data_IF_644333977318
#
_entry.id   IF_644333977318
#
_cell.length_a   1.000
_cell.length_b   1.000
_cell.length_c   1.000
_cell.angle_alpha   90.00
_cell.angle_beta   90.00
_cell.angle_gamma   90.00
#
_symmetry.space_group_name_H-M   'P 1'
#
loop_
_entity.id
_entity.type
_entity.pdbx_description
1 polymer ?
#
# COMPACT_ATOMS: atom_id res chain seq x y z
N UNK A 1 -5.94 -12.35 17.98
CA UNK A 1 -5.35 -11.28 17.56
C UNK A 1 -6.24 -10.72 16.16
N UNK A 2 -7.18 -9.35 17.04
CA UNK A 2 -8.11 -8.78 15.28
C UNK A 2 -7.53 -7.93 15.03
N UNK A 3 -7.41 -8.33 13.55
CA UNK A 3 -6.85 -7.15 12.18
C UNK A 3 -7.77 -6.99 12.07
N UNK A 4 -8.02 -5.72 11.36
CA UNK A 4 -9.06 -4.81 10.85
C UNK A 4 -8.31 -3.46 9.79
N UNK A 5 -9.05 -3.20 8.94
CA UNK A 5 -8.98 -1.62 8.28
C UNK A 5 -9.81 -1.13 8.82
N UNK A 6 -9.87 0.36 9.18
CA UNK A 6 -10.53 1.21 8.68
C UNK A 6 -10.12 2.56 7.96
N UNK A 7 -11.19 3.49 7.31
CA UNK A 7 -10.56 4.58 7.19
C UNK A 7 -10.09 5.45 7.41
N UNK A 8 -8.74 5.99 7.30
CA UNK A 8 -8.14 7.30 8.23
C UNK A 8 -9.18 8.45 8.03
N UNK A 9 -9.06 9.18 9.60
CA UNK A 9 -9.93 10.09 9.34
C UNK A 9 -8.21 11.80 10.43
N UNK A 10 -8.71 12.48 10.01
CA UNK A 10 -7.84 13.60 10.31
C UNK A 10 -6.98 13.64 11.72
N UNK A 11 -7.36 12.78 12.44
CA UNK A 11 -6.83 12.74 13.62
C UNK A 11 -5.71 11.57 13.82
N UNK A 12 -5.43 10.82 12.43
CA UNK A 12 -4.48 9.51 11.82
C UNK A 12 -3.27 10.50 11.24
N UNK A 13 -3.75 11.85 10.80
CA UNK A 13 -2.40 11.55 9.80
C UNK A 13 -0.84 12.12 10.71
N UNK A 14 -1.03 12.52 11.38
CA UNK A 14 0.11 12.42 12.27
C UNK A 14 0.94 11.06 12.87
N UNK A 15 0.19 10.16 12.80
CA UNK A 15 0.43 9.03 13.06
C UNK A 15 1.07 8.40 11.90
N UNK A 16 0.02 8.47 10.81
CA UNK A 16 0.71 7.92 9.47
C UNK A 16 1.77 8.75 9.05
N UNK A 17 2.32 9.94 8.82
CA UNK A 17 3.06 11.06 8.65
C UNK A 17 4.82 10.65 9.49
N UNK A 18 4.30 10.34 10.67
CA UNK A 18 5.75 10.00 11.49
C UNK A 18 6.26 8.34 10.83
N UNK A 19 5.17 7.59 11.04
CA UNK A 19 5.48 6.51 10.59
C UNK A 19 5.96 6.13 9.39
N UNK A 20 5.17 6.70 8.42
CA UNK A 20 6.04 6.77 6.69
C UNK A 20 7.12 7.10 7.34
N UNK A 21 7.49 8.35 7.51
CA UNK A 21 8.91 9.07 7.53
C UNK A 21 9.87 8.32 7.92
N UNK A 22 9.46 7.56 9.13
CA UNK A 22 10.67 6.56 10.29
C UNK A 22 11.18 5.64 9.17
N UNK A 23 9.79 4.82 8.76
CA UNK A 23 10.09 3.45 8.29
C UNK A 23 10.90 3.55 7.03
N UNK A 24 10.79 4.94 5.78
CA UNK A 24 10.96 4.98 4.69
C UNK A 24 13.01 6.04 4.94
N UNK A 25 12.94 6.43 6.14
CA UNK A 25 14.05 7.44 6.27
C UNK A 25 15.59 6.44 5.97
N UNK A 26 15.39 5.82 6.03
CA UNK A 26 16.78 4.81 5.60
C UNK A 26 17.15 4.44 3.83
N UNK A 27 16.22 4.50 3.52
CA UNK A 27 16.31 4.02 2.01
C UNK A 27 15.68 6.01 1.47
N UNK A 28 15.85 7.13 1.71
CA UNK A 28 15.18 8.07 0.90
C UNK A 28 16.58 8.63 1.32
N UNK A 29 17.19 8.36 2.84
CA UNK A 29 19.09 8.86 2.71
C UNK A 29 20.00 8.40 2.19
N UNK A 30 19.81 7.01 1.43
CA UNK A 30 20.33 6.61 1.03
C UNK A 30 20.60 6.44 -0.75
N UNK A 31 20.07 7.52 -0.77
CA UNK A 31 18.94 8.16 -2.51
C UNK A 31 19.35 9.89 -2.29
N UNK A 32 20.03 10.34 -1.37
CA UNK A 32 20.07 11.73 -1.02
C UNK A 32 18.63 12.28 -1.56
N UNK A 33 17.81 11.78 -0.96
CA UNK A 33 15.87 12.36 -0.89
C UNK A 33 15.98 13.01 0.49
N UNK A 34 15.29 14.39 0.82
CA UNK A 34 14.92 14.64 1.57
C UNK A 34 13.36 14.82 2.00
N UNK A 35 12.96 14.30 3.11
CA UNK A 35 11.37 14.24 3.39
C UNK A 35 10.83 15.53 3.27
N UNK A 36 9.76 15.90 2.44
CA UNK A 36 9.39 16.77 2.22
C UNK A 36 7.58 17.10 2.49
N UNK A 37 7.54 17.64 4.04
CA UNK A 37 6.57 17.53 4.36
C UNK A 37 4.47 17.63 3.29
N UNK A 38 5.26 18.88 2.62
CA UNK A 38 4.04 18.89 1.67
C UNK A 38 4.22 17.92 1.12
N UNK A 39 4.60 16.92 0.12
CA UNK A 39 4.55 16.45 -0.45
C UNK A 39 3.98 14.85 0.14
N UNK A 40 3.94 14.76 1.61
CA UNK A 40 3.12 13.94 2.28
C UNK A 40 1.68 14.42 2.18
N UNK A 41 1.67 15.80 2.40
CA UNK A 41 0.04 16.51 2.95
C UNK A 41 -0.75 16.13 1.66
N UNK A 42 -0.07 16.29 0.35
CA UNK A 42 -0.76 16.85 -1.15
C UNK A 42 -0.92 14.73 -1.16
N UNK A 43 -0.24 13.88 -0.93
CA UNK A 43 -0.84 12.33 -0.94
C UNK A 43 -1.66 11.99 -0.04
N UNK A 44 -2.02 12.60 1.40
CA UNK A 44 -2.96 12.53 2.11
C UNK A 44 -4.34 12.87 1.40
N UNK A 45 -3.93 14.07 1.10
CA UNK A 45 -5.40 14.82 0.05
C UNK A 45 -5.78 13.76 -0.87
N UNK A 46 -4.61 13.28 -1.89
CA UNK A 46 -5.34 12.35 -3.14
C UNK A 46 -5.10 10.93 -2.66
N UNK A 47 -4.92 10.21 -1.53
CA UNK A 47 -4.59 8.77 -1.80
C UNK A 47 -6.20 8.83 -0.59
N UNK A 48 -6.37 7.16 -1.16
CA UNK A 48 -7.34 6.50 0.05
C UNK A 48 -6.47 6.11 1.20
N UNK A 49 -6.97 6.82 2.05
CA UNK A 49 -5.81 6.43 3.62
C UNK A 49 -6.57 5.45 4.24
N UNK A 50 -5.95 4.44 4.35
CA UNK A 50 -6.72 3.29 5.57
C UNK A 50 -5.71 2.94 6.29
N UNK A 51 -6.14 2.54 7.87
CA UNK A 51 -5.51 1.72 9.08
C UNK A 51 -5.50 0.48 9.27
N UNK A 52 -4.69 0.32 9.79
CA UNK A 52 -4.45 -1.10 9.89
C UNK A 52 -4.64 -1.22 11.49
N UNK A 53 -5.65 -2.12 12.42
CA UNK A 53 -5.81 -1.87 13.43
C UNK A 53 -5.49 -3.41 13.93
N UNK A 54 -4.90 -3.32 14.94
CA UNK A 54 -4.86 -5.01 16.16
C UNK A 54 -5.35 -4.60 17.30
N UNK A 55 -6.55 -5.22 17.73
CA UNK A 55 -7.39 -5.02 18.99
C UNK A 55 -7.66 -3.76 19.28
N UNK A 56 -8.58 -2.83 18.06
CA UNK A 56 -8.47 -1.47 17.92
C UNK A 56 -7.58 -0.47 17.67
N UNK A 57 -6.31 -0.69 17.95
CA UNK A 57 -5.25 -0.21 17.97
C UNK A 57 -4.57 0.18 16.49
N UNK A 58 -4.08 1.56 16.30
CA UNK A 58 -3.82 1.66 15.04
C UNK A 58 -2.00 1.04 15.27
N UNK A 59 -1.68 0.56 13.89
CA UNK A 59 -0.41 -0.20 14.52
C UNK A 59 0.30 -0.21 13.10
N UNK A 60 -0.75 0.74 11.61
CA UNK A 60 -0.15 0.56 10.38
C UNK A 60 -0.78 1.41 9.54
N UNK A 61 -0.63 1.27 8.33
CA UNK A 61 -1.36 2.10 7.04
C UNK A 61 -1.25 1.65 5.62
N UNK A 62 -2.58 1.79 5.03
CA UNK A 62 -2.31 1.02 3.76
C UNK A 62 -3.01 2.22 3.07
N UNK A 63 -2.32 2.76 2.18
CA UNK A 63 -2.82 3.64 1.55
C UNK A 63 -3.05 3.60 -0.14
N UNK A 64 -4.00 3.55 -0.60
CA UNK A 64 -4.34 3.15 -1.78
C UNK A 64 -4.81 4.12 -2.77
N UNK A 65 -4.80 4.10 -4.36
CA UNK A 65 -4.41 5.52 -5.32
C UNK A 65 -5.33 4.14 -6.60
N UNK A 66 -6.93 4.53 -6.76
CA UNK A 66 -7.20 3.92 -7.80
C UNK A 66 -7.04 4.58 -9.05
N UNK A 67 -6.94 4.15 -10.47
CA UNK A 67 -5.91 4.56 -11.54
C UNK A 67 -6.87 3.78 -12.75
N UNK A 68 -6.14 4.93 -13.79
CA UNK A 68 -7.10 3.59 -15.29
C UNK A 68 -6.35 2.89 -15.49
N UNK A 69 -4.93 2.17 -15.43
CA UNK A 69 -4.59 1.29 -15.35
C UNK A 69 -4.91 -0.06 -14.33
N UNK A 70 -5.35 0.56 -13.26
CA UNK A 70 -5.39 -0.31 -11.97
C UNK A 70 -5.55 0.38 -10.56
N UNK A 71 -5.29 -0.54 -10.02
CA UNK A 71 -5.56 0.05 -8.41
C UNK A 71 -3.73 0.03 -7.72
N UNK A 72 -3.65 1.67 -7.16
CA UNK A 72 -2.04 1.85 -6.87
C UNK A 72 -1.69 1.57 -5.81
N UNK A 73 -0.92 0.24 -5.01
CA UNK A 73 -1.05 0.39 -3.63
C UNK A 73 0.44 1.48 -2.83
N UNK A 74 0.04 2.64 -2.74
CA UNK A 74 1.22 3.32 -2.72
C UNK A 74 1.79 3.60 -1.34
N UNK A 75 1.40 2.65 -0.58
CA UNK A 75 2.25 3.03 1.18
C UNK A 75 1.64 2.11 2.07
N UNK A 76 2.34 1.42 2.20
CA UNK A 76 2.23 0.06 3.29
C UNK A 76 3.07 0.56 4.04
N UNK A 77 2.85 0.95 5.52
CA UNK A 77 4.08 1.15 6.50
C UNK A 77 3.67 -0.06 8.10
N UNK A 78 4.05 -0.70 8.50
CA UNK A 78 3.68 -1.55 9.67
C UNK A 78 4.51 -1.02 11.02
N UNK A 79 3.93 -0.49 12.27
CA UNK A 79 5.06 0.43 13.16
C UNK A 79 6.19 -1.31 13.54
N UNK A 80 7.27 -0.31 13.75
CA UNK A 80 8.66 -1.45 14.45
C UNK A 80 8.05 -2.52 15.05
N UNK A 81 7.29 -2.41 15.90
CA UNK A 81 7.13 -3.06 17.02
C UNK A 81 6.38 -4.37 16.82
N UNK A 82 5.54 -4.03 15.59
CA UNK A 82 4.38 -4.76 14.62
C UNK A 82 5.18 -5.74 13.57
N UNK A 83 6.36 -5.41 12.90
CA UNK A 83 6.51 -5.72 11.64
C UNK A 83 7.46 -7.25 12.00
N UNK A 84 7.09 -8.20 11.31
CA UNK A 84 7.41 -10.06 10.79
C UNK A 84 6.52 -10.66 11.66
N UNK A 85 5.40 -10.28 11.88
CA UNK A 85 4.18 -11.01 12.26
C UNK A 85 2.92 -11.21 11.54
N UNK A 86 3.40 -10.99 10.23
CA UNK A 86 1.95 -11.36 8.97
C UNK A 86 1.02 -10.31 9.02
N UNK A 87 1.45 -9.13 9.59
CA UNK A 87 0.27 -8.27 9.39
C UNK A 87 0.75 -7.56 7.85
N UNK A 88 2.32 -7.42 7.47
CA UNK A 88 2.43 -6.90 6.50
C UNK A 88 1.51 -7.94 4.98
N UNK A 89 1.92 -9.54 5.20
CA UNK A 89 1.10 -10.25 4.10
C UNK A 89 -0.10 -9.97 4.77
N UNK A 90 -0.89 -9.93 5.57
CA UNK A 90 -2.42 -9.39 5.77
C UNK A 90 -2.63 -8.52 5.33
N UNK A 91 -2.02 -7.86 4.72
CA UNK A 91 -2.82 -5.57 4.32
C UNK A 91 -2.40 -6.19 3.27
N UNK A 92 -1.60 -7.01 2.66
CA UNK A 92 -1.77 -6.96 1.01
C UNK A 92 -2.52 -7.83 0.28
N UNK A 93 -3.18 -9.34 1.34
CA UNK A 93 -3.97 -9.89 1.05
C UNK A 93 -5.43 -9.00 0.80
N UNK A 94 -5.83 -8.21 2.08
CA UNK A 94 -6.98 -6.81 1.86
C UNK A 94 -6.55 -5.86 0.98
N UNK A 95 -5.60 -5.56 -0.01
CA UNK A 95 -5.50 -4.87 -0.70
C UNK A 95 -5.66 -5.45 -1.80
N UNK A 96 -5.49 -6.44 -2.15
CA UNK A 96 -6.12 -7.62 -3.59
C UNK A 96 -7.28 -7.84 -3.25
N UNK A 97 -7.91 -8.09 -1.98
CA UNK A 97 -9.73 -8.68 -1.85
C UNK A 97 -10.56 -7.19 -2.10
N UNK A 98 -9.47 -5.63 -2.32
CA UNK A 98 -10.24 -4.24 -2.24
C UNK A 98 -10.01 -4.30 -4.10
N UNK A 99 -9.24 -4.62 -4.78
CA UNK A 99 -8.98 -4.26 -6.30
C UNK A 99 -9.69 -5.50 -6.66
N UNK A 100 -9.81 -6.88 -6.71
CA UNK A 100 -10.67 -7.48 -6.65
C UNK A 100 -12.55 -7.41 -6.74
N UNK A 101 -12.69 -6.72 -5.60
CA UNK A 101 -13.90 -6.51 -5.28
C UNK A 101 -14.57 -5.29 -5.99
N UNK A 102 -13.85 -4.42 -6.56
CA UNK A 102 -13.55 -3.05 -6.91
C UNK A 102 -14.10 -3.51 -8.46
N UNK A 103 -13.69 -4.44 -8.87
CA UNK A 103 -13.19 -4.75 -10.47
C UNK A 103 -11.90 -4.01 -11.09
N UNK A 104 -11.12 -3.93 -10.32
CA UNK A 104 -9.89 -3.71 -10.97
C UNK A 104 -9.23 -4.92 -11.16
N UNK A 105 -8.39 -4.83 -12.49
CA UNK A 105 -7.70 -6.02 -13.39
C UNK A 105 -6.33 -5.88 -12.92
N UNK A 106 -6.01 -4.87 -11.89
CA UNK A 106 -4.14 -4.95 -11.93
C UNK A 106 -4.20 -4.39 -10.25
N UNK A 107 -3.54 -4.62 -9.61
CA UNK A 107 -3.04 -4.07 -8.36
C UNK A 107 -1.30 -3.99 -8.59
N UNK A 108 -0.81 -2.79 -8.18
CA UNK A 108 0.31 -2.47 -8.57
C UNK A 108 1.03 -1.50 -7.61
N UNK A 109 2.71 -1.88 -7.45
CA UNK A 109 3.04 -0.79 -6.41
C UNK A 109 4.75 -0.42 -7.34
N UNK A 110 5.15 0.36 -6.58
CA UNK A 110 6.87 0.45 -6.54
C UNK A 110 7.62 -0.07 -5.13
N UNK A 111 8.73 -0.58 -4.95
CA UNK A 111 9.39 -0.54 -4.16
C UNK A 111 10.97 -0.54 -4.08
N UNK A 112 11.72 -0.02 -3.38
CA UNK A 112 13.20 0.05 -3.45
C UNK A 112 13.84 -1.65 -3.67
N UNK A 113 14.56 -1.70 -4.30
CA UNK A 113 15.54 -3.27 -4.60
C UNK A 113 16.19 -3.63 -3.81
N UNK A 114 16.49 -3.05 -2.31
CA UNK A 114 17.32 -3.34 -1.45
C UNK A 114 16.23 -3.51 -0.05
N UNK A 115 15.02 -3.22 -0.20
CA UNK A 115 13.80 -3.12 0.62
C UNK A 115 13.54 -4.59 0.48
N UNK A 116 13.24 -5.79 1.76
CA UNK A 116 13.11 -6.89 2.03
C UNK A 116 11.54 -7.05 1.84
N UNK A 117 10.75 -6.18 1.80
CA UNK A 117 9.36 -6.20 1.22
C UNK A 117 9.20 -6.84 -0.25
N UNK A 118 10.12 -6.53 -1.11
CA UNK A 118 9.90 -6.90 -2.55
C UNK A 118 9.90 -8.29 -2.43
N UNK A 119 10.53 -9.11 -1.89
CA UNK A 119 10.31 -10.57 -1.44
C UNK A 119 8.93 -10.96 -0.43
N UNK A 120 8.30 -10.69 -0.14
CA UNK A 120 7.01 -10.87 0.31
C UNK A 120 5.84 -10.29 -0.77
N UNK A 121 6.29 -9.70 -1.45
CA UNK A 121 5.03 -9.40 -2.93
C UNK A 121 5.31 -10.43 -3.54
N UNK A 122 6.59 -10.67 -3.82
CA UNK A 122 6.91 -12.04 -5.10
C UNK A 122 5.84 -13.26 -4.46
N UNK A 123 6.13 -13.62 -3.16
CA UNK A 123 5.46 -14.81 -2.40
C UNK A 123 4.05 -14.35 -2.42
N UNK A 124 3.57 -13.18 -2.57
CA UNK A 124 2.08 -12.98 -2.44
C UNK A 124 1.72 -12.86 -4.09
N UNK A 125 2.50 -13.42 -4.92
CA UNK A 125 1.89 -13.34 -6.48
C UNK A 125 2.06 -12.19 -7.53
N UNK A 126 2.42 -10.82 -6.99
CA UNK A 126 3.47 -9.95 -7.51
C UNK A 126 4.77 -10.36 -8.40
N UNK A 127 4.57 -9.93 -9.72
CA UNK A 127 5.63 -9.89 -10.40
C UNK A 127 6.06 -8.80 -10.95
N UNK A 128 7.39 -9.13 -11.21
CA UNK A 128 8.03 -7.32 -11.58
C UNK A 128 7.88 -7.08 -12.78
N UNK A 129 7.52 -6.13 -13.12
CA UNK A 129 7.16 -5.46 -14.32
C UNK A 129 8.29 -4.45 -14.94
N UNK A 130 9.16 -3.90 -14.31
CA UNK A 130 10.25 -3.08 -14.48
C UNK A 130 11.23 -2.61 -13.45
N UNK A 131 12.21 -2.39 -13.47
CA UNK A 131 13.25 -2.13 -12.66
C UNK A 131 14.04 -0.59 -13.31
N UNK A 132 13.62 0.49 -12.29
CA UNK A 132 14.24 1.68 -13.25
C UNK A 132 15.07 2.64 -11.87
N UNK A 133 16.46 2.61 -11.92
CA UNK A 133 16.92 3.54 -11.11
C UNK A 133 16.84 2.78 -9.26
N UNK A 134 16.73 1.47 -9.26
CA UNK A 134 16.65 1.07 -7.96
C UNK A 134 15.17 1.04 -7.33
N UNK A 135 14.44 1.64 -8.36
CA UNK A 135 12.94 1.41 -7.96
C UNK A 135 12.31 0.34 -8.53
N UNK A 136 11.88 -0.99 -8.12
CA UNK A 136 11.34 -2.26 -9.00
C UNK A 136 9.65 -1.95 -8.88
N UNK A 137 8.85 -2.11 -9.72
CA UNK A 137 7.51 -1.52 -10.30
C UNK A 137 7.14 -3.25 -10.43
N UNK A 138 6.22 -3.59 -9.24
CA UNK A 138 5.80 -5.18 -9.80
C UNK A 138 4.09 -4.55 -9.40
N UNK A 139 3.43 -6.33 -10.29
CA UNK A 139 2.19 -5.98 -10.66
C UNK A 139 1.59 -7.78 -9.74
N UNK A 140 0.40 -7.54 -9.62
CA UNK A 140 -0.71 -8.36 -9.02
C UNK A 140 -1.21 -8.52 -9.89
N UNK A 141 -1.33 -9.00 -11.32
CA UNK A 141 -2.61 -9.30 -12.26
C UNK A 141 -3.78 -10.37 -11.60
N UNK A 142 -5.11 -9.99 -11.91
CA UNK A 142 -6.37 -10.80 -11.19
C UNK A 142 -6.97 -11.60 -12.00
N UNK A 143 -6.99 -12.83 -12.08
CA UNK A 143 -7.55 -14.04 -12.64
C UNK A 143 -8.42 -13.51 -13.47
N UNK A 144 -8.55 -13.90 -14.93
CA UNK A 144 -9.86 -13.25 -15.23
C UNK A 144 -11.01 -14.10 -14.67
N UNK A 145 -11.81 -13.17 -14.42
CA UNK A 145 -13.08 -13.40 -13.46
C UNK A 145 -14.15 -12.85 -14.45
N UNK A 146 -14.96 -13.56 -15.03
CA UNK A 146 -15.97 -13.54 -16.26
C UNK A 146 -17.20 -12.78 -14.95
N UNK A 147 -17.32 -13.16 -13.77
CA UNK A 147 -18.26 -12.86 -12.76
C UNK A 147 -18.48 -11.27 -12.72
N UNK A 148 -17.39 -10.72 -13.02
CA UNK A 148 -16.82 -9.35 -12.63
C UNK A 148 -17.24 -8.17 -13.58
N UNK A 149 -18.48 -7.33 -13.22
CA UNK A 149 -18.87 -6.16 -14.30
C UNK A 149 -18.35 -4.80 -13.94
N UNK A 150 -17.99 -4.59 -15.48
CA UNK A 150 -17.46 -3.42 -15.08
C UNK A 150 -17.88 -2.12 -14.38
N UNK A 151 -19.24 -2.40 -14.28
CA UNK A 151 -20.41 -1.24 -13.77
C UNK A 151 -19.70 -0.97 -11.92
N UNK A 152 -18.87 -2.07 -11.59
CA UNK A 152 -18.46 -1.75 -10.24
C UNK A 152 -17.65 -0.66 -10.49
N UNK A 153 -17.35 -0.44 -11.29
CA UNK A 153 -15.99 0.56 -11.46
C UNK A 153 -16.34 1.92 -11.15
N UNK A 154 -17.70 2.20 -11.68
CA UNK A 154 -19.00 3.60 -11.83
C UNK A 154 -18.81 3.67 -10.22
N UNK A 155 -19.22 2.72 -9.57
CA UNK A 155 -19.61 3.08 -8.11
C UNK A 155 -18.42 3.15 -7.12
N UNK A 156 -17.16 2.94 -7.48
CA UNK A 156 -15.94 3.00 -7.20
C UNK A 156 -15.18 4.47 -7.04
N UNK A 157 -15.82 5.21 -7.97
CA UNK A 157 -15.20 6.39 -8.55
C UNK A 157 -16.63 7.24 -7.56
#
# INVERSE_FOLDING_TARGET
MALSLRPANEGDFAFCEVLCRSNMSRYLTARDIAWEPSRFLASWAEFENLMILLDSQAVGTLRLLPEQAGLGLRDLQVGPEHQRKGLGSWAIRQAQAIAEGRGFTQLYLRVYEENPAAALYARLGFKVESVMAGTVHMVWELPPNQSFKPTLLRNAA
#
